data_IF_868092605577
#
_entry.id   IF_868092605577
#
_cell.length_a   1.000
_cell.length_b   1.000
_cell.length_c   1.000
_cell.angle_alpha   90.00
_cell.angle_beta   90.00
_cell.angle_gamma   90.00
#
_symmetry.space_group_name_H-M   'P 1'
#
loop_
_entity.id
_entity.type
_entity.pdbx_description
1 polymer ?
#
# COMPACT_ATOMS: atom_id res chain seq x y z
N UNK A 1 36.69 -7.65 -44.05
CA UNK A 1 35.84 -6.33 -43.72
C UNK A 1 34.19 -6.92 -43.32
N UNK A 2 33.89 -6.36 -42.00
CA UNK A 2 32.94 -5.85 -41.66
C UNK A 2 31.89 -7.16 -41.30
N UNK A 3 30.73 -7.54 -40.31
CA UNK A 3 30.42 -6.38 -39.06
C UNK A 3 30.31 -7.75 -37.69
N UNK A 4 30.42 -7.69 -36.82
CA UNK A 4 29.59 -7.02 -35.52
C UNK A 4 28.54 -8.05 -35.18
N UNK A 5 28.25 -8.87 -34.28
CA UNK A 5 27.77 -8.88 -32.81
C UNK A 5 26.09 -8.64 -32.89
N UNK A 6 25.55 -9.85 -31.85
CA UNK A 6 24.62 -9.63 -31.09
C UNK A 6 24.76 -11.19 -30.37
N UNK A 7 25.13 -11.00 -29.35
CA UNK A 7 24.35 -12.41 -28.31
C UNK A 7 23.48 -12.17 -27.96
N UNK A 8 22.13 -13.04 -27.76
CA UNK A 8 20.88 -13.46 -27.51
C UNK A 8 21.10 -14.12 -26.31
N UNK A 9 21.45 -13.77 -24.90
CA UNK A 9 20.83 -14.79 -23.60
C UNK A 9 19.63 -15.11 -23.13
N UNK A 10 19.39 -15.99 -23.76
CA UNK A 10 18.12 -16.42 -23.14
C UNK A 10 18.34 -17.45 -21.76
N UNK A 11 18.19 -16.94 -20.58
CA UNK A 11 18.19 -17.84 -19.57
C UNK A 11 16.48 -18.48 -19.59
N UNK A 12 16.60 -19.90 -19.94
CA UNK A 12 15.79 -20.86 -19.99
C UNK A 12 16.25 -21.62 -18.78
N UNK A 13 15.44 -21.46 -17.68
CA UNK A 13 15.25 -22.36 -16.50
C UNK A 13 14.48 -23.48 -16.67
N UNK A 14 14.55 -24.36 -17.31
CA UNK A 14 13.96 -25.69 -17.17
C UNK A 14 13.81 -26.33 -15.94
N UNK A 15 12.68 -26.87 -15.42
CA UNK A 15 12.09 -27.65 -14.23
C UNK A 15 13.26 -28.59 -14.37
N UNK A 16 13.42 -28.94 -12.87
CA UNK A 16 14.37 -30.54 -12.58
C UNK A 16 13.89 -30.84 -11.63
N UNK A 17 12.57 -31.01 -11.45
CA UNK A 17 12.56 -31.88 -10.43
C UNK A 17 13.14 -33.54 -9.79
N UNK A 18 14.12 -33.37 -9.16
CA UNK A 18 15.05 -34.55 -8.51
C UNK A 18 14.52 -34.87 -6.96
N UNK A 19 13.58 -35.40 -6.39
CA UNK A 19 14.22 -35.93 -5.42
C UNK A 19 15.24 -36.70 -4.75
N UNK A 20 15.93 -36.64 -3.76
CA UNK A 20 17.09 -36.92 -3.23
C UNK A 20 16.64 -37.64 -1.78
N UNK A 21 16.37 -38.25 -1.33
CA UNK A 21 16.90 -38.95 0.48
C UNK A 21 18.25 -39.18 0.96
N UNK A 22 18.40 -37.96 1.96
CA UNK A 22 19.46 -38.35 2.49
C UNK A 22 18.83 -38.31 3.64
N UNK A 23 19.82 -39.03 4.72
CA UNK A 23 19.23 -39.54 6.37
C UNK A 23 19.70 -38.59 7.38
N UNK A 24 18.75 -38.47 9.11
CA UNK A 24 19.17 -37.80 9.35
C UNK A 24 20.75 -37.62 10.09
N UNK A 25 21.04 -36.18 10.23
CA UNK A 25 21.69 -35.96 11.07
C UNK A 25 21.90 -34.22 11.48
N UNK A 26 21.75 -33.53 12.71
CA UNK A 26 21.36 -33.02 13.24
C UNK A 26 21.92 -31.31 12.17
N UNK A 27 21.08 -30.60 11.78
CA UNK A 27 20.87 -29.26 11.19
C UNK A 27 19.98 -28.89 10.88
N UNK A 28 19.40 -28.47 12.34
CA UNK A 28 17.58 -27.77 12.64
C UNK A 28 17.90 -26.34 11.30
N UNK A 29 16.80 -26.28 10.20
CA UNK A 29 16.25 -25.43 9.20
C UNK A 29 15.75 -24.37 9.90
N UNK A 30 16.08 -23.92 11.60
CA UNK A 30 15.87 -22.98 11.99
C UNK A 30 16.12 -21.64 11.52
N UNK A 31 15.31 -20.80 11.23
CA UNK A 31 15.34 -18.94 10.58
C UNK A 31 16.40 -18.89 11.85
N UNK A 32 17.61 -18.18 11.38
CA UNK A 32 18.82 -17.65 12.26
C UNK A 32 18.24 -17.07 12.95
N UNK A 33 18.71 -17.29 14.94
CA UNK A 33 18.21 -15.86 15.80
C UNK A 33 18.14 -14.12 14.79
N UNK A 34 17.21 -13.74 14.74
CA UNK A 34 17.47 -11.94 14.27
C UNK A 34 18.45 -11.19 14.70
N UNK A 35 19.58 -11.46 13.83
CA UNK A 35 20.68 -10.27 14.94
C UNK A 35 20.99 -9.12 14.45
N UNK A 36 20.16 -8.39 15.74
CA UNK A 36 19.80 -7.03 15.60
C UNK A 36 21.28 -6.37 15.39
N UNK A 37 21.42 -5.51 14.25
CA UNK A 37 22.88 -4.79 14.11
C UNK A 37 23.50 -3.98 15.60
N UNK A 38 24.10 -4.44 16.22
CA UNK A 38 24.65 -3.67 17.46
C UNK A 38 24.38 -2.37 17.95
N UNK A 39 23.98 -1.59 16.82
CA UNK A 39 24.34 -0.07 17.22
C UNK A 39 22.58 0.10 17.51
N UNK A 40 21.22 -0.76 17.15
CA UNK A 40 19.90 0.08 17.10
C UNK A 40 20.06 -0.23 19.09
N UNK A 41 20.78 -0.50 19.94
CA UNK A 41 20.81 -0.08 21.40
C UNK A 41 21.23 1.00 22.08
N UNK A 42 22.12 1.98 20.73
CA UNK A 42 22.49 3.20 21.06
C UNK A 42 21.90 4.58 20.17
N UNK A 43 20.97 4.29 19.92
CA UNK A 43 20.40 5.29 19.28
C UNK A 43 18.90 5.74 19.23
N UNK A 44 18.65 7.11 19.26
CA UNK A 44 16.69 7.13 19.07
C UNK A 44 16.20 6.60 18.04
N UNK A 45 15.30 5.76 18.11
CA UNK A 45 14.66 6.10 16.82
C UNK A 45 12.78 5.99 17.12
N UNK A 46 12.05 6.08 15.79
CA UNK A 46 10.60 5.82 16.05
C UNK A 46 10.43 4.72 16.38
N UNK A 47 9.08 4.46 17.37
CA UNK A 47 8.96 3.64 17.58
C UNK A 47 7.74 2.46 16.19
N UNK A 48 8.28 1.40 16.44
CA UNK A 48 7.48 0.61 15.40
C UNK A 48 7.36 -0.79 15.87
N UNK A 49 6.69 -1.53 16.49
CA UNK A 49 6.52 -2.79 16.99
C UNK A 49 4.76 -3.19 16.72
N UNK A 50 4.26 -3.89 15.56
CA UNK A 50 2.90 -3.73 15.85
C UNK A 50 2.26 -5.17 16.51
N UNK A 51 3.21 -5.85 16.89
CA UNK A 51 3.08 -6.85 18.10
C UNK A 51 3.03 -6.39 19.38
N UNK A 52 3.65 -5.59 19.91
CA UNK A 52 2.91 -4.69 21.24
C UNK A 52 2.27 -3.43 20.94
N UNK A 53 1.77 -3.32 19.84
CA UNK A 53 0.74 -2.04 19.27
C UNK A 53 1.51 -1.02 19.76
N UNK A 54 2.83 -0.58 19.52
CA UNK A 54 3.94 0.79 19.35
C UNK A 54 3.58 1.11 17.71
N UNK A 55 3.05 1.62 17.24
CA UNK A 55 3.22 1.99 15.87
C UNK A 55 2.27 3.52 16.14
N UNK A 56 2.29 4.25 15.12
CA UNK A 56 2.02 5.64 14.61
C UNK A 56 0.73 5.87 15.04
N UNK A 57 0.46 6.86 15.25
CA UNK A 57 -1.19 7.01 15.08
C UNK A 57 -1.31 8.60 14.41
N UNK A 58 -2.01 8.52 13.13
CA UNK A 58 -2.49 7.58 12.58
C UNK A 58 -1.91 6.26 12.06
N UNK A 59 -2.67 5.36 11.84
CA UNK A 59 -1.94 4.22 10.73
C UNK A 59 -2.96 2.81 10.27
N UNK A 60 -2.56 2.83 8.79
CA UNK A 60 -3.53 1.74 8.26
C UNK A 60 -3.24 -0.02 9.44
N UNK A 61 -2.15 -0.33 9.29
CA UNK A 61 -2.39 -1.15 10.40
C UNK A 61 -3.19 -1.70 11.45
N UNK A 62 -3.82 -0.48 11.84
CA UNK A 62 -5.19 -0.43 12.97
C UNK A 62 -6.61 -1.24 12.25
N UNK A 63 -6.68 -1.25 10.75
CA UNK A 63 -7.66 -1.31 10.18
C UNK A 63 -7.20 -3.27 9.42
N UNK A 64 -6.42 -3.53 10.02
CA UNK A 64 -6.01 -5.26 9.51
C UNK A 64 -7.24 -5.87 9.95
N UNK A 65 -7.45 -6.78 8.70
CA UNK A 65 -9.28 -7.89 8.21
C UNK A 65 -10.18 -6.91 8.39
N UNK A 66 -10.10 -5.84 8.07
CA UNK A 66 -11.36 -5.18 7.66
C UNK A 66 -11.37 -5.05 5.84
N UNK A 67 -12.43 -4.96 5.15
CA UNK A 67 -12.53 -4.70 3.88
C UNK A 67 -12.82 -3.69 2.85
N UNK A 68 -13.21 -2.57 3.95
CA UNK A 68 -14.04 -2.07 3.59
C UNK A 68 -13.20 -0.47 4.54
N UNK A 69 -12.48 -0.54 5.08
CA UNK A 69 -11.58 0.20 5.98
C UNK A 69 -12.15 0.86 7.36
N UNK A 70 -12.84 0.01 7.72
CA UNK A 70 -13.61 0.10 9.14
C UNK A 70 -12.63 -0.47 10.10
N UNK A 71 -12.43 0.59 11.36
CA UNK A 71 -11.35 -0.23 12.41
C UNK A 71 -12.20 -1.67 12.97
N UNK A 72 -11.37 -2.43 12.92
CA UNK A 72 -12.18 -3.63 13.86
C UNK A 72 -11.58 -4.10 14.98
N UNK A 73 -12.74 -3.93 15.84
CA UNK A 73 -12.66 -4.49 18.08
C UNK A 73 -13.27 -5.78 17.39
N UNK A 74 -12.96 -6.58 18.35
CA UNK A 74 -13.33 -7.64 18.48
C UNK A 74 -14.42 -7.45 19.09
N UNK A 75 -15.89 -6.81 19.14
CA UNK A 75 -17.22 -6.79 19.57
C UNK A 75 -17.75 -7.86 20.01
N UNK A 76 -18.58 -7.92 21.19
CA UNK A 76 -19.26 -8.36 21.21
C UNK A 76 -20.79 -8.31 22.15
N UNK A 77 -21.75 -9.36 22.19
CA UNK A 77 -23.49 -8.59 22.70
C UNK A 77 -23.21 -7.98 23.79
N UNK A 78 -22.05 -7.55 24.75
CA UNK A 78 -21.92 -6.69 25.58
C UNK A 78 -20.69 -5.21 25.68
N UNK A 79 -20.79 -5.41 24.38
CA UNK A 79 -20.05 -3.97 23.99
C UNK A 79 -20.07 -2.91 24.22
N UNK A 80 -19.35 -1.86 24.34
CA UNK A 80 -19.96 -0.79 24.83
C UNK A 80 -20.58 0.13 23.82
N UNK A 81 -21.11 1.07 23.70
CA UNK A 81 -21.42 1.89 22.61
C UNK A 81 -20.21 2.76 21.86
N UNK A 82 -19.23 3.11 22.82
CA UNK A 82 -18.24 3.38 22.78
C UNK A 82 -17.20 2.39 21.63
N UNK A 83 -16.91 1.35 22.13
CA UNK A 83 -16.36 0.49 21.58
C UNK A 83 -17.15 0.08 19.92
N UNK A 84 -18.41 0.06 20.12
CA UNK A 84 -19.31 -0.03 18.82
C UNK A 84 -19.48 1.11 17.75
N UNK A 85 -18.88 2.78 18.23
CA UNK A 85 -18.82 3.59 17.58
C UNK A 85 -16.95 3.51 16.97
N UNK A 86 -16.01 3.48 17.83
CA UNK A 86 -14.69 3.20 17.74
C UNK A 86 -14.82 2.31 16.28
N UNK A 87 -15.59 0.73 16.14
CA UNK A 87 -15.80 0.20 15.15
C UNK A 87 -16.37 0.90 13.44
N UNK A 88 -16.86 2.05 13.96
CA UNK A 88 -18.13 2.39 12.92
C UNK A 88 -16.57 3.61 12.52
N UNK A 89 -15.69 3.70 13.16
CA UNK A 89 -14.62 4.66 12.23
C UNK A 89 -14.03 4.25 10.68
N UNK A 90 -14.82 5.59 9.92
CA UNK A 90 -13.99 4.47 8.43
C UNK A 90 -12.46 5.56 7.98
N UNK A 91 -11.89 5.19 8.67
CA UNK A 91 -10.54 6.16 8.39
C UNK A 91 -10.02 6.83 9.05
N UNK A 92 -8.67 7.19 9.33
CA UNK A 92 -8.32 8.63 9.83
C UNK A 92 -8.83 10.23 9.40
N UNK A 93 -8.72 10.56 10.52
CA UNK A 93 -9.53 12.20 10.26
C UNK A 93 -8.44 13.18 9.66
N UNK A 94 -9.36 13.85 8.71
CA UNK A 94 -8.59 15.29 7.96
C UNK A 94 -7.56 15.96 8.66
N UNK A 95 -8.03 16.40 9.84
CA UNK A 95 -7.40 17.22 10.71
C UNK A 95 -6.82 16.93 11.62
N UNK A 96 -6.64 15.52 12.15
CA UNK A 96 -5.91 15.59 13.64
C UNK A 96 -4.40 15.66 13.46
N UNK A 97 -3.46 15.49 13.77
CA UNK A 97 -2.31 15.88 13.78
C UNK A 97 -1.66 13.91 13.96
N UNK A 98 -1.06 13.72 13.06
CA UNK A 98 -0.23 12.53 13.22
C UNK A 98 1.00 12.73 14.39
N UNK A 99 0.93 11.35 15.06
CA UNK A 99 1.90 11.27 16.09
C UNK A 99 2.72 10.00 16.47
N UNK A 100 4.25 10.26 16.61
CA UNK A 100 4.93 9.29 16.37
C UNK A 100 6.10 9.21 17.68
N UNK A 101 5.66 8.17 18.63
CA UNK A 101 6.54 8.88 19.78
C UNK A 101 7.96 8.04 19.34
N UNK A 102 8.86 8.02 20.06
CA UNK A 102 10.44 7.92 19.56
C UNK A 102 10.84 7.13 21.14
N UNK A 103 11.91 6.72 21.08
CA UNK A 103 12.50 5.64 22.33
C UNK A 103 13.29 6.62 23.22
N UNK A 104 13.81 7.73 22.57
CA UNK A 104 14.25 9.30 22.94
C UNK A 104 14.03 10.34 22.99
N UNK A 105 14.97 11.27 23.45
CA UNK A 105 14.59 12.88 23.10
C UNK A 105 15.14 13.01 21.49
N UNK A 106 13.98 13.64 20.91
CA UNK A 106 14.34 14.19 19.34
C UNK A 106 14.65 15.56 19.25
N UNK A 107 15.89 16.60 18.79
CA UNK A 107 16.39 17.89 18.50
C UNK A 107 14.92 18.57 17.64
N UNK A 108 13.89 18.74 17.81
CA UNK A 108 13.35 19.81 16.91
C UNK A 108 13.83 20.98 16.03
N UNK A 109 14.75 21.19 16.37
CA UNK A 109 15.47 22.31 15.03
C UNK A 109 15.92 21.22 13.77
N UNK A 110 16.00 19.97 13.93
CA UNK A 110 16.88 18.98 13.05
C UNK A 110 15.39 18.59 11.98
N UNK A 111 14.26 18.71 12.22
CA UNK A 111 13.28 18.22 11.60
C UNK A 111 12.49 19.36 10.75
N UNK A 112 12.46 18.80 9.21
CA UNK A 112 12.47 19.76 7.78
C UNK A 112 11.50 18.66 7.10
N UNK A 113 10.19 19.41 7.35
CA UNK A 113 9.13 19.06 5.88
C UNK A 113 9.88 18.84 4.89
N UNK A 114 9.13 17.71 3.94
CA UNK A 114 9.62 17.69 2.94
C UNK A 114 11.02 17.40 2.62
N UNK A 115 11.99 17.33 3.69
CA UNK A 115 13.24 16.69 3.22
C UNK A 115 13.60 15.93 3.78
N UNK A 116 13.39 15.35 6.02
CA UNK A 116 13.52 14.22 6.42
C UNK A 116 12.45 14.10 6.59
N UNK A 117 11.34 15.04 6.86
CA UNK A 117 9.97 14.23 7.37
C UNK A 117 8.69 14.51 5.92
N UNK A 118 8.16 13.38 5.98
CA UNK A 118 7.34 13.37 4.61
C UNK A 118 5.90 12.86 4.38
N UNK A 119 5.17 13.59 4.47
CA UNK A 119 3.66 13.23 4.23
C UNK A 119 3.29 13.29 2.50
N UNK A 120 2.85 12.08 2.60
CA UNK A 120 2.85 11.70 0.54
C UNK A 120 1.72 11.48 0.12
N UNK A 121 0.42 12.20 -0.34
CA UNK A 121 -0.56 11.76 -1.05
C UNK A 121 -0.64 10.68 -2.04
N UNK A 122 -0.84 9.44 -1.93
CA UNK A 122 -0.87 8.42 -3.25
C UNK A 122 -2.39 8.30 -3.45
N UNK A 123 -2.50 7.87 -5.23
CA UNK A 123 -3.39 7.40 -5.41
C UNK A 123 -3.75 6.38 -6.49
N UNK A 124 -4.65 5.07 -6.62
CA UNK A 124 -4.97 4.13 -6.80
C UNK A 124 -5.78 4.26 -8.30
N UNK A 125 -5.49 4.12 -9.60
CA UNK A 125 -6.31 3.90 -10.72
C UNK A 125 -7.61 3.72 -10.75
N UNK A 126 -8.32 2.81 -9.82
CA UNK A 126 -9.80 2.64 -9.28
C UNK A 126 -10.09 3.67 -8.48
N UNK A 127 -9.19 4.60 -8.03
CA UNK A 127 -9.70 5.41 -7.17
C UNK A 127 -10.45 5.00 -5.71
N UNK A 128 -10.23 4.05 -5.42
CA UNK A 128 -10.22 3.31 -4.18
C UNK A 128 -8.95 3.08 -3.53
N UNK A 129 -8.54 3.67 -2.50
CA UNK A 129 -7.55 3.36 -1.71
C UNK A 129 -7.29 2.17 -1.33
N UNK A 130 -8.50 1.65 -0.47
CA UNK A 130 -8.33 0.42 0.42
C UNK A 130 -8.36 -1.05 -0.89
N UNK A 131 -9.67 -0.76 -1.28
CA UNK A 131 -9.11 -1.85 -2.56
C UNK A 131 -8.02 -2.14 -3.60
N UNK A 132 -7.46 -0.74 -3.69
CA UNK A 132 -6.61 -0.62 -4.67
C UNK A 132 -5.38 -1.20 -4.18
N UNK A 133 -5.01 -0.76 -2.90
CA UNK A 133 -3.97 -1.22 -1.95
C UNK A 133 -4.62 -3.54 -2.09
N UNK A 134 -5.69 -3.61 -1.58
CA UNK A 134 -5.69 -4.91 -1.68
C UNK A 134 -5.67 -5.78 -2.83
N UNK A 135 -6.09 -4.84 -3.86
CA UNK A 135 -6.19 -5.98 -5.40
C UNK A 135 -4.87 -5.53 -6.08
N UNK A 136 -3.54 -5.46 -5.41
CA UNK A 136 -2.61 -4.86 -5.60
C UNK A 136 -2.29 -3.90 -6.77
N UNK A 137 -3.25 -2.85 -7.22
CA UNK A 137 -2.99 -2.25 -8.10
C UNK A 137 -1.97 -1.20 -7.60
N UNK A 138 -0.80 -1.05 -8.77
CA UNK A 138 0.04 0.06 -8.48
C UNK A 138 -0.04 1.43 -8.09
N UNK A 139 0.20 2.38 -7.14
CA UNK A 139 -0.20 3.10 -6.71
C UNK A 139 0.82 4.29 -7.47
N UNK A 140 0.66 5.53 -7.22
CA UNK A 140 1.50 6.77 -8.04
C UNK A 140 1.50 8.02 -7.18
N UNK A 141 2.20 8.58 -6.92
CA UNK A 141 2.19 9.66 -6.09
C UNK A 141 0.45 10.98 -6.67
N UNK A 142 -0.14 11.27 -5.42
CA UNK A 142 -1.19 12.07 -6.22
C UNK A 142 -0.18 13.80 -6.26
N UNK A 143 0.06 13.93 -7.57
CA UNK A 143 1.21 15.23 -7.41
C UNK A 143 0.05 16.48 -7.37
N UNK A 144 -1.15 16.56 -7.70
CA UNK A 144 -2.26 17.42 -7.55
C UNK A 144 -2.78 17.51 -5.76
N UNK A 145 -2.74 16.75 -5.29
CA UNK A 145 -3.02 16.69 -3.81
C UNK A 145 -1.21 17.30 -3.16
N UNK A 146 0.15 16.33 -3.26
CA UNK A 146 1.34 16.94 -2.96
C UNK A 146 1.18 18.38 -2.85
N UNK A 147 1.27 19.45 -3.28
CA UNK A 147 0.32 20.83 -3.30
C UNK A 147 0.08 21.32 -2.40
N UNK A 148 -1.08 20.68 -1.91
CA UNK A 148 -2.47 21.33 -0.87
C UNK A 148 -2.10 20.32 0.23
N UNK A 149 -1.22 19.49 0.81
CA UNK A 149 -0.51 18.55 1.54
C UNK A 149 0.27 20.05 2.39
N UNK A 150 -0.06 21.00 3.13
CA UNK A 150 0.49 21.70 3.98
C UNK A 150 0.57 20.94 5.29
N UNK A 151 1.77 20.74 5.70
CA UNK A 151 2.03 20.87 7.10
C UNK A 151 2.66 21.67 7.87
N UNK A 152 3.07 21.38 9.03
CA UNK A 152 4.51 21.64 10.05
C UNK A 152 4.53 20.43 10.66
N UNK A 153 5.58 20.43 11.41
CA UNK A 153 6.68 19.28 12.30
C UNK A 153 6.76 19.91 13.83
N UNK A 154 6.73 19.09 14.57
CA UNK A 154 6.95 19.50 16.24
C UNK A 154 7.25 18.42 17.22
N UNK A 155 7.78 18.61 17.93
CA UNK A 155 8.20 17.91 19.20
C UNK A 155 7.21 17.72 20.57
N UNK A 156 6.63 16.56 20.84
CA UNK A 156 5.81 16.70 22.20
C UNK A 156 6.85 15.63 22.91
N UNK A 157 6.70 16.34 23.85
CA UNK A 157 7.08 15.35 25.68
C UNK A 157 6.17 14.54 25.84
N UNK A 158 6.68 13.20 25.83
CA UNK A 158 6.08 11.78 26.39
C UNK A 158 6.68 11.54 27.50
N UNK A 159 6.34 11.63 28.40
CA UNK A 159 7.16 11.31 30.05
C UNK A 159 8.42 11.47 29.89
N UNK A 160 9.87 10.38 29.66
CA UNK A 160 10.70 10.83 29.66
C UNK A 160 11.85 10.49 28.42
N UNK A 161 11.04 10.53 27.11
CA UNK A 161 10.64 10.40 25.74
C UNK A 161 10.00 11.60 24.96
N UNK A 162 9.84 11.11 23.70
CA UNK A 162 9.11 12.94 22.62
C UNK A 162 8.17 11.97 21.54
N UNK A 163 7.82 12.64 21.48
CA UNK A 163 7.06 12.14 19.74
C UNK A 163 7.36 13.39 18.64
N UNK A 164 7.32 12.72 17.64
CA UNK A 164 6.86 13.72 16.14
C UNK A 164 5.77 14.04 16.24
N UNK A 165 5.38 14.91 16.00
CA UNK A 165 3.90 15.25 15.76
C UNK A 165 4.11 16.32 14.21
N UNK A 166 3.34 15.74 12.98
CA UNK A 166 2.87 16.06 11.81
C UNK A 166 1.49 16.96 12.12
N UNK A 167 1.34 17.93 11.92
CA UNK A 167 0.18 18.58 12.10
C UNK A 167 -0.36 19.42 10.40
N UNK A 168 -1.21 18.64 9.81
CA UNK A 168 -1.67 19.49 8.68
C UNK A 168 -2.47 21.09 8.80
N UNK A 169 -2.02 21.96 8.18
CA UNK A 169 -2.26 22.93 8.16
C UNK A 169 -3.29 23.38 7.64
N UNK A 170 -4.14 22.56 6.36
CA UNK A 170 -4.89 22.30 5.78
C UNK A 170 -5.45 20.71 5.99
N UNK A 171 -6.86 20.86 5.86
CA UNK A 171 -7.83 19.31 6.13
C UNK A 171 -7.14 19.09 4.75
N UNK A 172 -6.46 17.43 5.56
CA UNK A 172 -6.15 16.44 4.00
C UNK A 172 -7.38 15.92 3.32
N UNK A 173 -6.91 15.72 2.24
CA UNK A 173 -7.79 15.56 1.31
C UNK A 173 -8.64 13.91 1.51
N UNK A 174 -9.83 13.83 1.63
CA UNK A 174 -10.61 12.88 2.34
C UNK A 174 -10.52 11.26 1.03
N UNK A 175 -10.71 10.53 1.70
CA UNK A 175 -10.63 9.36 0.97
C UNK A 175 -8.67 9.17 0.44
N UNK A 176 -8.06 9.22 0.93
CA UNK A 176 -6.68 9.38 0.10
C UNK A 176 -6.04 8.76 1.42
N UNK A 177 -5.17 7.70 0.74
CA UNK A 177 -3.35 6.99 1.24
C UNK A 177 -3.08 8.00 1.64
N UNK A 178 -1.88 8.15 2.53
CA UNK A 178 -0.94 8.93 2.81
C UNK A 178 0.35 8.21 3.11
N UNK A 179 1.28 8.10 2.72
CA UNK A 179 2.72 7.55 3.48
C UNK A 179 3.30 8.55 3.60
N UNK A 180 3.85 8.09 5.13
CA UNK A 180 4.74 9.50 6.12
C UNK A 180 6.13 8.84 6.27
N UNK A 181 7.28 9.12 5.86
CA UNK A 181 8.27 8.91 5.88
C UNK A 181 9.17 9.60 6.43
N UNK A 182 10.13 9.15 7.18
CA UNK A 182 10.85 10.01 8.28
C UNK A 182 12.38 9.39 8.42
N UNK A 183 13.29 10.12 7.97
CA UNK A 183 14.61 9.50 7.51
C UNK A 183 16.03 10.14 8.94
N UNK A 184 17.08 9.11 8.58
CA UNK A 184 17.78 8.90 9.49
C UNK A 184 18.55 10.49 9.42
N UNK A 185 18.25 11.65 8.57
CA UNK A 185 18.96 12.98 8.65
C UNK A 185 17.80 13.73 10.23
N UNK A 186 16.83 12.82 10.62
CA UNK A 186 16.66 13.39 12.08
C UNK A 186 17.35 13.52 12.94
N UNK A 187 17.58 14.25 14.22
CA UNK A 187 18.56 14.16 15.18
C UNK A 187 18.11 13.74 16.17
N UNK A 188 18.74 13.50 17.21
CA UNK A 188 18.48 13.48 18.92
C UNK A 188 18.96 14.86 19.46
N UNK A 189 18.80 14.80 20.50
CA UNK A 189 19.09 16.40 21.38
C UNK A 189 20.61 15.92 21.69
N UNK A 190 21.63 14.85 21.40
CA UNK A 190 22.90 15.06 21.82
C UNK A 190 23.66 14.89 20.03
N UNK A 191 22.68 15.43 18.99
CA UNK A 191 23.20 15.65 17.94
C UNK A 191 23.30 14.78 16.75
N UNK A 192 22.63 13.31 17.55
CA UNK A 192 23.41 11.79 16.53
C UNK A 192 21.93 11.70 15.72
N UNK A 193 22.19 10.96 14.36
CA UNK A 193 21.18 10.94 13.64
C UNK A 193 20.50 10.01 14.22
N UNK A 194 19.30 9.79 13.59
CA UNK A 194 18.15 8.81 14.53
C UNK A 194 18.24 7.17 14.15
N UNK A 195 17.80 6.04 14.32
CA UNK A 195 18.25 4.80 13.76
C UNK A 195 16.74 4.04 13.42
N UNK A 196 16.82 3.00 12.68
CA UNK A 196 15.19 2.65 12.98
C UNK A 196 14.78 1.59 14.17
N UNK A 197 13.31 1.56 14.51
CA UNK A 197 13.27 0.27 15.70
C UNK A 197 13.58 -0.71 15.55
N UNK A 198 14.48 -1.76 16.34
CA UNK A 198 15.12 -2.88 15.78
C UNK A 198 14.06 -3.84 15.30
N UNK A 199 12.54 -3.75 15.22
CA UNK A 199 11.38 -4.45 14.64
C UNK A 199 11.32 -4.59 13.46
N UNK A 200 11.68 -3.02 13.26
CA UNK A 200 10.98 -2.34 11.97
C UNK A 200 12.60 -2.46 10.72
N UNK A 201 13.84 -2.66 11.83
CA UNK A 201 14.80 -3.09 10.76
C UNK A 201 14.66 -4.71 10.45
N UNK A 202 14.24 -5.10 11.00
CA UNK A 202 13.98 -6.58 11.16
C UNK A 202 12.58 -6.90 9.66
N UNK A 203 11.96 -6.12 9.89
CA UNK A 203 10.77 -6.31 8.59
C UNK A 203 11.40 -5.40 7.23
N UNK A 204 12.17 -4.41 7.79
CA UNK A 204 13.57 -3.99 6.16
C UNK A 204 13.72 -4.90 5.81
N UNK A 205 14.94 -5.81 6.46
CA UNK A 205 15.54 -6.77 5.63
C UNK A 205 14.89 -7.70 4.70
N UNK A 206 16.18 -7.84 3.46
CA UNK A 206 15.63 -8.76 2.29
C UNK A 206 15.64 -9.93 2.83
N UNK A 207 14.99 -11.14 2.70
CA UNK A 207 15.08 -12.54 2.56
C UNK A 207 15.50 -13.12 1.36
N UNK A 208 15.59 -14.17 1.47
CA UNK A 208 16.27 -14.99 0.07
C UNK A 208 15.31 -14.82 -0.45
N UNK A 209 16.13 -15.20 -2.06
CA UNK A 209 15.31 -15.42 -3.70
C UNK A 209 14.45 -16.67 -2.71
N UNK A 210 15.05 -17.59 -2.46
CA UNK A 210 14.39 -18.88 -2.51
C UNK A 210 13.31 -18.84 -1.09
N UNK A 211 13.24 -17.50 -0.14
CA UNK A 211 12.21 -17.20 1.04
C UNK A 211 12.61 -15.85 1.17
N UNK A 212 11.47 -14.84 0.43
CA UNK A 212 11.67 -14.03 0.42
C UNK A 212 11.46 -13.43 2.00
N UNK A 213 10.95 -14.22 3.01
CA UNK A 213 10.39 -14.26 4.67
C UNK A 213 11.46 -14.33 5.67
N UNK A 214 12.23 -15.21 4.76
CA UNK A 214 13.24 -15.29 5.58
C UNK A 214 14.29 -14.37 6.19
N UNK A 215 14.80 -14.88 7.66
CA UNK A 215 15.42 -13.93 8.81
C UNK A 215 14.14 -12.77 9.48
N UNK A 216 12.92 -13.28 9.45
CA UNK A 216 11.69 -12.51 9.81
C UNK A 216 12.06 -12.95 11.25
N UNK A 217 11.35 -12.34 12.13
CA UNK A 217 11.44 -12.32 14.12
C UNK A 217 9.95 -13.46 13.80
N UNK A 218 9.26 -13.07 12.90
CA UNK A 218 7.59 -14.06 12.68
C UNK A 218 7.15 -14.01 11.46
N UNK A 219 6.71 -14.74 11.14
CA UNK A 219 6.22 -15.24 9.73
C UNK A 219 5.37 -14.04 9.68
N UNK A 220 4.33 -13.83 10.54
CA UNK A 220 2.77 -13.02 10.42
C UNK A 220 3.34 -11.47 9.95
N UNK A 221 4.40 -11.00 9.87
CA UNK A 221 5.16 -10.19 9.38
C UNK A 221 5.41 -9.92 8.09
N UNK A 222 5.20 -11.09 7.54
CA UNK A 222 5.25 -11.13 5.54
C UNK A 222 4.70 -9.79 5.07
N UNK A 223 3.32 -9.83 5.16
CA UNK A 223 2.59 -8.18 4.28
C UNK A 223 3.21 -7.11 5.17
N UNK A 224 3.53 -7.04 5.80
CA UNK A 224 4.07 -5.80 6.44
C UNK A 224 5.48 -5.67 6.08
N UNK A 225 6.44 -6.81 5.52
CA UNK A 225 7.77 -6.31 4.64
C UNK A 225 7.05 -6.20 3.18
N UNK A 226 5.75 -6.77 3.16
CA UNK A 226 6.21 -7.26 1.65
C UNK A 226 5.64 -4.69 1.06
N UNK A 227 4.78 -4.64 2.25
CA UNK A 227 4.11 -3.10 1.77
C UNK A 227 5.43 -1.89 2.37
N UNK A 228 6.08 -2.18 3.14
CA UNK A 228 7.81 -1.50 3.53
C UNK A 228 8.45 -1.82 1.97
N UNK A 229 8.81 -2.80 1.65
CA UNK A 229 9.67 -3.03 1.27
C UNK A 229 9.23 -2.85 -0.58
N UNK A 230 8.27 -2.97 -0.52
CA UNK A 230 7.46 -2.97 -1.89
C UNK A 230 6.72 -1.42 -2.40
N UNK A 231 6.68 -0.68 -0.97
CA UNK A 231 5.59 0.38 -1.12
C UNK A 231 5.69 1.77 -0.14
N UNK A 232 6.02 1.44 0.50
CA UNK A 232 6.24 2.81 1.63
C UNK A 232 7.88 3.44 1.53
N UNK A 233 8.98 2.54 1.47
CA UNK A 233 10.04 2.86 0.98
C UNK A 233 10.45 3.41 -0.28
N UNK A 234 10.29 2.85 -1.13
CA UNK A 234 10.09 3.38 -2.56
C UNK A 234 8.94 4.77 -2.73
N UNK A 235 8.11 4.99 -1.94
CA UNK A 235 7.58 6.32 -2.59
C UNK A 235 7.84 6.94 -1.65
N UNK A 236 8.56 7.31 -0.26
CA UNK A 236 9.25 7.75 0.51
C UNK A 236 10.97 8.46 -0.54
N UNK A 237 11.22 7.32 -1.10
CA UNK A 237 12.89 7.25 -1.83
C UNK A 237 12.40 7.66 -3.08
N UNK A 238 11.50 7.44 -3.99
CA UNK A 238 10.87 8.31 -5.06
C UNK A 238 10.47 9.86 -4.80
N UNK A 239 9.84 9.93 -4.01
CA UNK A 239 9.39 11.13 -3.76
C UNK A 239 10.14 12.34 -3.42
N UNK A 240 10.98 11.91 -2.83
CA UNK A 240 12.44 12.38 -2.18
C UNK A 240 13.38 13.22 -3.35
N UNK A 241 13.67 12.06 -4.36
CA UNK A 241 14.32 12.50 -5.55
C UNK A 241 13.11 13.31 -6.46
N UNK A 242 12.52 13.24 -6.96
CA UNK A 242 11.34 13.78 -7.35
C UNK A 242 11.28 15.06 -7.27
N UNK A 243 11.02 15.83 -5.78
CA UNK A 243 10.79 17.02 -5.14
C UNK A 243 12.21 17.70 -4.97
N UNK A 244 13.41 17.45 -5.11
CA UNK A 244 14.88 17.64 -4.69
C UNK A 244 15.58 17.59 -6.76
N UNK A 245 14.63 17.57 -7.65
CA UNK A 245 15.30 17.25 -8.97
C UNK A 245 16.44 16.45 -8.85
N UNK A 246 16.09 15.21 -8.08
CA UNK A 246 17.38 14.04 -8.19
C UNK A 246 18.03 14.46 -7.35
N UNK A 247 18.36 15.81 -6.45
CA UNK A 247 19.67 15.59 -5.34
C UNK A 247 19.75 15.08 -4.16
N UNK A 248 18.48 14.84 -3.39
CA UNK A 248 18.20 14.23 -2.41
C UNK A 248 17.41 12.75 -2.90
N UNK A 249 18.53 11.70 -2.91
CA UNK A 249 19.12 10.31 -3.27
C UNK A 249 18.79 9.36 -1.98
N UNK A 250 17.52 9.18 -1.29
CA UNK A 250 17.42 8.17 -0.43
C UNK A 250 17.39 6.79 -0.97
N UNK A 251 18.13 5.86 -0.17
CA UNK A 251 18.07 4.55 -0.17
C UNK A 251 17.18 3.94 1.46
N UNK A 252 16.82 2.64 1.34
CA UNK A 252 16.16 2.03 2.26
C UNK A 252 16.82 2.69 3.51
N UNK A 253 18.21 2.04 3.73
CA UNK A 253 19.24 2.68 4.96
C UNK A 253 19.06 4.03 5.33
N UNK A 254 18.56 5.08 4.30
CA UNK A 254 18.55 6.37 5.41
C UNK A 254 16.77 6.40 5.63
N UNK A 255 16.28 5.58 5.49
CA UNK A 255 14.35 5.52 6.14
C UNK A 255 14.62 5.41 7.60
N UNK A 256 14.63 5.51 8.83
CA UNK A 256 14.47 5.71 10.11
C UNK A 256 12.46 4.60 10.16
N UNK A 257 11.76 5.15 9.56
CA UNK A 257 10.52 4.92 9.85
C UNK A 257 9.86 4.47 8.46
N UNK A 258 8.81 4.41 7.90
CA UNK A 258 7.67 4.35 7.16
C UNK A 258 6.45 3.91 7.51
N UNK A 259 5.14 4.57 6.87
CA UNK A 259 4.31 3.62 6.70
C UNK A 259 3.15 4.48 6.08
N UNK A 260 1.79 3.80 6.42
CA UNK A 260 0.77 4.59 5.66
C UNK A 260 -0.36 4.51 6.63
N UNK A 261 -1.67 5.62 5.79
CA UNK A 261 -2.48 5.49 6.86
C UNK A 261 -3.24 6.27 5.84
N UNK A 262 -4.90 6.06 6.03
CA UNK A 262 -5.81 6.16 4.68
C UNK A 262 -7.02 7.16 5.41
N UNK A 263 -7.64 8.20 4.51
CA UNK A 263 -8.22 9.13 5.29
C UNK A 263 -9.43 8.79 5.00
N UNK A 264 -10.55 9.09 6.25
CA UNK A 264 -11.97 8.72 6.12
C UNK A 264 -12.22 9.89 5.18
N UNK A 265 -13.76 9.25 4.47
CA UNK A 265 -14.49 10.06 3.44
C UNK A 265 -16.04 9.93 3.48
N UNK A 266 -15.61 10.96 5.20
CA UNK A 266 -17.24 10.77 6.25
C UNK A 266 -17.64 11.98 5.16
N UNK A 267 -16.96 12.91 4.65
CA UNK A 267 -18.03 14.04 4.06
C UNK A 267 -18.97 13.77 3.29
N UNK A 268 -19.10 12.66 2.65
CA UNK A 268 -19.69 11.93 1.57
C UNK A 268 -21.08 11.86 2.35
N UNK A 269 -21.29 11.46 3.03
CA UNK A 269 -22.26 10.72 3.64
C UNK A 269 -23.56 11.77 3.85
N UNK A 270 -23.01 13.00 4.15
CA UNK A 270 -23.83 14.17 3.99
C UNK A 270 -24.74 14.10 2.33
N UNK A 271 -23.90 14.70 1.72
CA UNK A 271 -23.94 14.57 0.41
C UNK A 271 -24.96 13.44 -0.24
N UNK A 272 -24.62 12.09 0.54
CA UNK A 272 -25.71 11.02 -0.56
C UNK A 272 -26.67 11.58 0.76
N UNK A 273 -26.87 11.07 1.96
CA UNK A 273 -28.18 11.93 2.37
C UNK A 273 -28.97 13.19 1.67
N UNK A 274 -28.62 13.76 1.37
CA UNK A 274 -29.03 15.09 0.34
C UNK A 274 -29.56 14.59 -0.81
N UNK A 275 -28.44 14.17 -1.75
CA UNK A 275 -28.63 13.56 -2.93
C UNK A 275 -28.14 12.04 -3.00
N UNK A 276 -29.00 11.00 -2.87
CA UNK A 276 -29.02 9.64 -3.14
C UNK A 276 -28.79 9.24 -3.99
N UNK A 277 -29.03 9.91 -5.37
CA UNK A 277 -28.96 9.05 -7.03
C UNK A 277 -27.45 9.48 -6.85
N UNK A 278 -26.32 10.23 -5.84
CA UNK A 278 -24.83 9.95 -6.32
C UNK A 278 -24.23 9.28 -5.47
N UNK A 279 -24.65 8.54 -4.38
CA UNK A 279 -24.61 7.52 -3.84
C UNK A 279 -24.46 6.20 -4.80
N UNK A 280 -25.60 6.25 -5.07
CA UNK A 280 -25.56 5.48 -6.46
C UNK A 280 -25.35 5.47 -7.47
N UNK A 281 -24.84 6.48 -7.75
CA UNK A 281 -23.78 6.12 -9.01
C UNK A 281 -22.45 6.68 -8.48
N UNK A 282 -21.93 6.64 -7.66
CA UNK A 282 -20.30 6.37 -7.26
C UNK A 282 -20.49 5.28 -6.61
N UNK A 283 -21.27 4.35 -6.57
CA UNK A 283 -21.34 2.64 -6.07
C UNK A 283 -21.08 1.95 -7.44
N UNK A 284 -21.68 2.15 -8.52
CA UNK A 284 -21.81 1.97 -9.41
C UNK A 284 -20.54 1.95 -10.76
N UNK A 285 -19.95 3.45 -10.47
CA UNK A 285 -18.82 3.20 -11.11
C UNK A 285 -17.58 2.67 -10.56
N UNK A 286 -17.46 2.89 -8.94
CA UNK A 286 -16.89 2.38 -8.00
C UNK A 286 -16.35 0.89 -8.08
N UNK A 287 -17.57 0.79 -8.55
CA UNK A 287 -17.54 -0.84 -8.69
C UNK A 287 -17.14 -1.17 -10.31
N UNK A 288 -17.45 -0.29 -10.84
CA UNK A 288 -16.70 -0.76 -12.54
C UNK A 288 -15.08 -0.57 -12.70
N UNK A 289 -14.59 0.75 -11.60
CA UNK A 289 -13.22 0.86 -11.55
C UNK A 289 -12.94 -0.18 -10.92
N UNK A 290 -13.12 -0.26 -9.55
CA UNK A 290 -12.37 -1.45 -9.23
C UNK A 290 -12.49 -3.09 -9.88
N UNK A 291 -13.48 -3.36 -10.18
CA UNK A 291 -13.43 -4.56 -10.90
C UNK A 291 -12.68 -4.31 -12.18
N UNK A 292 -12.51 -3.45 -12.86
CA UNK A 292 -11.81 -3.05 -14.26
C UNK A 292 -10.15 -3.38 -13.95
N UNK A 293 -10.00 -2.19 -12.86
CA UNK A 293 -8.37 -2.49 -12.43
C UNK A 293 -7.94 -3.50 -12.07
N UNK A 294 -8.85 -4.47 -10.76
CA UNK A 294 -7.97 -5.79 -10.61
C UNK A 294 -8.27 -6.58 -11.43
N UNK A 295 -9.14 -6.88 -12.38
CA UNK A 295 -8.92 -7.62 -13.79
C UNK A 295 -7.52 -7.58 -14.35
N UNK A 296 -7.02 -6.41 -14.80
CA UNK A 296 -5.81 -5.45 -15.04
C UNK A 296 -4.84 -6.32 -14.96
N UNK A 297 -4.52 -5.78 -13.20
CA UNK A 297 -3.58 -6.11 -12.59
C UNK A 297 -3.65 -7.53 -12.05
N UNK A 298 -5.10 -8.48 -12.44
CA UNK A 298 -5.09 -9.57 -12.36
C UNK A 298 -4.12 -10.29 -13.70
N UNK A 299 -4.67 -9.96 -14.72
CA UNK A 299 -4.12 -10.10 -16.65
C UNK A 299 -2.44 -9.78 -16.13
N UNK A 300 -1.63 -8.84 -15.09
CA UNK A 300 -0.34 -8.41 -15.53
C UNK A 300 0.44 -9.85 -14.37
N UNK A 301 -0.67 -10.16 -13.57
CA UNK A 301 0.24 -10.82 -12.56
C UNK A 301 0.21 -12.11 -13.08
N UNK A 302 -0.77 -12.79 -13.54
CA UNK A 302 -1.30 -14.21 -14.72
C UNK A 302 -0.16 -14.56 -15.56
N UNK A 303 -0.10 -13.63 -16.37
CA UNK A 303 1.29 -13.10 -17.47
C UNK A 303 2.63 -13.45 -17.16
N UNK A 304 2.57 -12.71 -15.69
CA UNK A 304 3.91 -13.09 -15.26
C UNK A 304 4.20 -14.02 -14.47
N UNK A 305 2.98 -14.91 -14.77
CA UNK A 305 3.34 -16.54 -13.45
C UNK A 305 3.00 -16.64 -12.50
N UNK A 306 3.26 -15.15 -11.94
CA UNK A 306 2.97 -15.12 -10.42
C UNK A 306 1.79 -16.44 -9.82
N UNK A 307 2.15 -16.91 -8.44
CA UNK A 307 0.68 -17.63 -8.24
C UNK A 307 0.02 -16.62 -7.26
N UNK A 308 -1.19 -16.76 -8.12
CA UNK A 308 -2.49 -15.84 -7.57
C UNK A 308 -2.94 -16.45 -6.81
N UNK A 309 -2.52 -17.49 -6.09
CA UNK A 309 -3.39 -17.97 -4.54
C UNK A 309 -2.42 -17.89 -3.55
N UNK A 310 -1.42 -17.25 -3.53
CA UNK A 310 -0.15 -17.23 -2.46
C UNK A 310 0.49 -15.48 -2.32
N UNK A 311 -0.65 -14.94 -3.44
CA UNK A 311 -0.74 -13.12 -3.65
C UNK A 311 -1.87 -12.75 -2.66
N UNK A 312 -2.61 -13.28 -2.07
CA UNK A 312 -3.43 -12.74 -0.88
C UNK A 312 -2.81 -12.46 0.48
N UNK A 313 -2.95 -11.55 0.88
CA UNK A 313 -2.58 -10.88 2.45
C UNK A 313 -4.19 -11.45 3.29
N UNK A 314 -3.81 -12.54 3.77
CA UNK A 314 -5.17 -12.46 5.15
C UNK A 314 -5.55 -11.56 5.61
N UNK A 315 -6.79 -11.42 6.21
CA UNK A 315 -7.22 -12.86 6.82
C UNK A 315 -8.42 -12.62 5.68
N UNK A 316 -8.41 -13.21 4.19
CA UNK A 316 -9.75 -13.65 4.01
C UNK A 316 -9.64 -15.11 3.44
N UNK A 317 -10.78 -15.95 3.84
CA UNK A 317 -10.58 -16.77 3.64
C UNK A 317 -12.25 -17.49 2.84
N UNK A 318 -12.26 -17.66 1.87
CA UNK A 318 -13.17 -17.67 0.96
C UNK A 318 -13.46 -17.62 -0.74
N UNK A 319 -13.36 -18.67 -1.25
CA UNK A 319 -13.21 -18.60 -2.89
C UNK A 319 -12.28 -17.33 -3.42
N UNK A 320 -10.89 -17.74 -3.45
CA UNK A 320 -10.18 -17.33 -4.50
C UNK A 320 -10.41 -16.00 -4.62
N UNK A 321 -9.55 -15.07 -3.83
CA UNK A 321 -9.40 -13.49 -4.52
C UNK A 321 -9.73 -12.82 -6.14
N UNK A 322 -9.03 -14.35 -6.87
CA UNK A 322 -8.60 -13.90 -8.27
C UNK A 322 -9.54 -14.88 -9.17
N UNK A 323 -10.68 -15.69 -8.38
CA UNK A 323 -11.28 -16.49 -9.80
C UNK A 323 -12.85 -14.80 -9.74
N UNK A 324 -12.58 -14.01 -10.58
CA UNK A 324 -13.40 -12.93 -10.68
C UNK A 324 -14.75 -13.36 -11.71
N UNK A 325 -14.65 -14.53 -12.47
CA UNK A 325 -15.86 -15.14 -12.76
C UNK A 325 -16.76 -16.21 -12.25
N UNK A 326 -15.84 -16.46 -10.96
CA UNK A 326 -16.78 -17.29 -9.65
C UNK A 326 -17.17 -18.63 -10.83
N UNK A 327 -16.55 -19.05 -11.23
CA UNK A 327 -16.47 -20.41 -12.12
C UNK A 327 -15.60 -21.76 -10.95
N UNK A 328 -15.20 -21.13 -10.14
CA UNK A 328 -14.43 -22.13 -9.32
C UNK A 328 -13.20 -22.29 -9.43
N UNK A 329 -12.55 -21.76 -10.65
CA UNK A 329 -11.63 -21.55 -11.48
C UNK A 329 -10.49 -20.56 -11.15
N UNK A 330 -9.16 -20.56 -11.06
CA UNK A 330 -8.60 -19.14 -11.10
C UNK A 330 -8.02 -19.80 -12.62
N UNK A 331 -8.23 -19.23 -13.64
CA UNK A 331 -7.59 -19.43 -15.11
C UNK A 331 -7.63 -18.40 -16.04
N UNK A 332 -7.71 -18.37 -17.31
CA UNK A 332 -6.92 -17.04 -18.49
C UNK A 332 -8.27 -16.73 -18.80
N UNK A 333 -9.73 -17.00 -18.20
CA UNK A 333 -11.02 -16.27 -18.60
C UNK A 333 -11.27 -15.29 -17.31
N UNK A 334 -10.49 -15.19 -15.91
CA UNK A 334 -10.89 -14.42 -15.36
C UNK A 334 -10.05 -12.81 -15.66
N UNK A 335 -9.20 -13.27 -16.20
CA UNK A 335 -8.31 -11.82 -16.69
C UNK A 335 -8.21 -11.50 -18.47
N UNK A 336 -9.31 -12.20 -19.27
CA UNK A 336 -9.57 -12.00 -20.77
C UNK A 336 -10.26 -10.69 -20.59
N UNK A 337 -9.34 -9.05 -20.52
CA UNK A 337 -9.85 -7.84 -20.37
C UNK A 337 -10.49 -7.43 -21.86
N UNK A 338 -9.64 -8.10 -23.28
CA UNK A 338 -10.62 -7.15 -24.10
C UNK A 338 -11.20 -8.55 -24.85
N UNK A 339 -11.58 -9.81 -24.15
CA UNK A 339 -12.89 -11.14 -25.14
C UNK A 339 -12.12 -11.73 -25.87
N UNK A 340 -10.76 -11.89 -26.20
CA UNK A 340 -10.29 -12.53 -27.22
C UNK A 340 -9.95 -14.22 -27.08
N UNK A 341 -10.18 -14.55 -25.40
CA UNK A 341 -10.16 -15.57 -25.31
C UNK A 341 -9.05 -16.69 -24.67
N UNK A 342 -7.83 -15.35 -24.57
CA UNK A 342 -7.08 -15.96 -24.26
C UNK A 342 -5.84 -14.41 -23.30
N UNK A 343 -4.91 -14.38 -22.13
CA UNK A 343 -4.32 -13.64 -21.64
C UNK A 343 -3.02 -13.15 -21.99
N UNK A 344 -2.88 -11.77 -23.06
CA UNK A 344 -2.14 -11.47 -23.32
C UNK A 344 -1.46 -10.29 -22.87
N UNK A 345 -0.36 -9.83 -23.22
CA UNK A 345 -0.07 -8.24 -23.18
C UNK A 345 -1.11 -6.91 -23.39
N UNK A 346 -2.10 -7.57 -24.41
CA UNK A 346 -2.86 -7.00 -24.93
C UNK A 346 -3.93 -6.13 -23.58
N UNK A 347 -3.91 -6.94 -22.52
CA UNK A 347 -5.21 -7.28 -21.78
C UNK A 347 -4.93 -6.56 -20.29
N UNK A 348 -3.19 -6.21 -20.25
CA UNK A 348 -3.05 -4.95 -19.56
C UNK A 348 -2.00 -4.05 -19.54
N UNK A 349 -1.37 -4.00 -20.86
CA UNK A 349 -0.57 -3.05 -21.09
C UNK A 349 -1.46 -2.15 -22.36
N UNK A 350 -2.08 -1.04 -22.07
CA UNK A 350 -2.71 -0.09 -22.69
C UNK A 350 -1.76 1.03 -23.03
N UNK A 351 -0.86 1.67 -22.15
CA UNK A 351 -0.26 2.89 -22.48
C UNK A 351 1.39 2.63 -22.64
N UNK A 352 1.88 1.78 -21.69
CA UNK A 352 3.17 1.22 -21.90
C UNK A 352 3.52 0.23 -23.14
N UNK A 353 4.45 -0.32 -23.39
CA UNK A 353 5.25 -0.93 -24.50
C UNK A 353 5.89 -2.44 -23.61
N UNK A 354 6.12 -2.19 -22.63
CA UNK A 354 7.05 -3.44 -21.90
C UNK A 354 5.93 -3.88 -20.70
N UNK A 355 6.28 -5.22 -20.78
CA UNK A 355 5.43 -5.81 -19.18
C UNK A 355 5.86 -5.32 -18.12
N UNK A 356 7.36 -5.17 -18.50
CA UNK A 356 8.82 -4.71 -17.03
C UNK A 356 8.21 -3.09 -16.77
N UNK A 357 7.40 -2.50 -17.24
CA UNK A 357 6.95 -0.99 -17.40
C UNK A 357 5.21 -0.98 -16.74
N UNK A 358 4.56 -2.25 -16.82
CA UNK A 358 3.57 -2.34 -16.41
C UNK A 358 3.12 -1.63 -15.13
N UNK A 359 1.83 -0.63 -14.98
CA UNK A 359 1.64 0.47 -13.85
C UNK A 359 0.95 1.04 -13.96
N UNK A 360 0.57 2.10 -12.64
CA UNK A 360 -0.81 3.34 -12.43
C UNK A 360 -1.38 3.62 -14.25
N UNK A 361 -0.65 3.86 -14.82
CA UNK A 361 -0.96 4.40 -16.43
C UNK A 361 -2.12 3.75 -16.78
N UNK A 362 -1.55 2.37 -16.75
CA UNK A 362 -1.92 1.28 -17.68
C UNK A 362 -3.14 0.81 -17.19
N UNK A 363 -3.33 0.90 -15.97
CA UNK A 363 -4.84 0.53 -15.02
C UNK A 363 -4.99 1.88 -15.57
N UNK A 364 -4.90 3.26 -15.25
CA UNK A 364 -5.92 4.02 -15.39
C UNK A 364 -6.01 4.34 -16.50
N UNK A 365 -5.77 4.50 -17.86
CA UNK A 365 -6.31 4.05 -19.24
C UNK A 365 -7.45 2.80 -19.49
N UNK A 366 -7.23 1.58 -19.04
CA UNK A 366 -8.46 0.93 -18.75
C UNK A 366 -9.20 1.16 -18.24
N UNK A 367 -9.50 1.73 -16.77
CA UNK A 367 -10.56 2.29 -15.94
C UNK A 367 -11.20 3.10 -16.67
N UNK A 368 -10.44 4.29 -17.20
CA UNK A 368 -11.18 5.52 -18.03
C UNK A 368 -11.84 4.90 -19.09
N UNK A 369 -11.45 3.69 -19.49
CA UNK A 369 -11.90 3.13 -21.19
C UNK A 369 -12.95 2.61 -20.68
N UNK A 370 -13.15 1.69 -19.58
CA UNK A 370 -14.60 1.14 -18.97
C UNK A 370 -15.35 2.16 -18.49
N UNK A 371 -15.00 3.00 -18.10
CA UNK A 371 -16.18 4.08 -17.62
C UNK A 371 -16.43 4.55 -18.72
N UNK A 372 -16.17 5.19 -20.19
CA UNK A 372 -16.46 6.16 -21.06
C UNK A 372 -17.33 5.07 -21.57
N UNK A 373 -17.79 3.86 -21.87
CA UNK A 373 -18.25 2.87 -22.27
C UNK A 373 -19.82 2.57 -21.14
N UNK A 374 -19.49 3.20 -19.95
CA UNK A 374 -20.69 1.80 -19.22
C UNK A 374 -22.04 3.18 -19.10
N UNK A 375 -22.83 2.38 -19.39
CA UNK A 375 -24.24 3.11 -19.01
C UNK A 375 -25.01 2.19 -17.74
N UNK A 376 -24.84 2.45 -16.70
CA UNK A 376 -26.17 1.95 -15.33
C UNK A 376 -27.32 1.36 -16.26
N UNK A 377 -27.97 1.97 -16.97
CA UNK A 377 -29.47 2.07 -17.59
C UNK A 377 -29.78 0.50 -18.15
N UNK A 378 -28.66 0.84 -19.10
CA UNK A 378 -28.33 -0.61 -20.63
C UNK A 378 -27.62 -1.77 -19.81
N UNK A 379 -26.67 -1.61 -19.04
CA UNK A 379 -26.02 -2.51 -18.12
C UNK A 379 -26.83 -3.31 -17.11
N UNK A 380 -27.71 -2.82 -16.70
CA UNK A 380 -28.69 -3.39 -15.51
C UNK A 380 -30.04 -4.15 -16.10
N UNK A 381 -30.16 -3.40 -17.31
CA UNK A 381 -31.73 -3.41 -18.35
C UNK A 381 -32.43 -2.60 -17.12
N UNK A 382 -32.56 -1.20 -16.49
CA UNK A 382 -32.89 -1.00 -16.30
C UNK A 382 -33.48 0.58 -16.78
N UNK A 383 -34.28 0.92 -17.24
CA UNK A 383 -34.30 2.11 -17.50
C UNK A 383 -34.94 2.93 -16.47
N UNK A 384 -35.52 2.68 -15.51
CA UNK A 384 -35.42 3.89 -14.30
C UNK A 384 -33.90 4.76 -14.02
N UNK A 385 -32.73 3.80 -14.38
CA UNK A 385 -31.69 3.98 -13.72
C UNK A 385 -30.81 5.32 -14.89
N UNK A 386 -31.97 5.34 -15.87
CA UNK A 386 -30.96 6.26 -16.79
C UNK A 386 -30.91 8.03 -16.30
N UNK A 387 -31.02 8.07 -15.14
CA UNK A 387 -30.60 9.75 -14.83
C UNK A 387 -29.20 9.45 -14.17
N UNK A 388 -28.52 8.15 -13.81
CA UNK A 388 -27.25 7.58 -13.73
C UNK A 388 -26.84 7.43 -14.81
N UNK A 389 -26.82 7.68 -16.15
CA UNK A 389 -26.13 7.43 -17.47
C UNK A 389 -25.24 8.96 -17.59
N UNK A 390 -25.76 9.91 -17.59
CA UNK A 390 -24.93 11.27 -17.82
C UNK A 390 -24.33 11.75 -16.92
N UNK A 391 -22.43 11.76 -17.30
CA UNK A 391 -21.89 12.08 -16.27
C UNK A 391 -22.18 13.09 -15.64
N UNK A 392 -21.68 13.63 -14.20
CA UNK A 392 -21.93 15.34 -13.50
C UNK A 392 -21.32 16.20 -14.40
N UNK A 393 -22.08 16.94 -15.19
CA UNK A 393 -21.84 18.53 -15.51
C UNK A 393 -21.32 19.25 -14.20
N UNK A 394 -20.83 18.70 -13.19
CA UNK A 394 -20.30 20.24 -12.40
C UNK A 394 -19.17 20.35 -11.81
#
# INVERSE_FOLDING_TARGET
>A
MFKKTLISLAVASSLGLTGCFSGSNSGGNDNPKPQYAGDALNTTYPLFNPAKRQIPTPTDLSFSGSLDGTFKLDLTADSSPVEIALDSLSGASTVDPITIKTSGQIDKSSLKPNQNIFLIPVKYASGDPIQGLSNQEPPTVDLAKVAKTKFIVDVIDVDDSTAIRITPTEPLAPNTRYVVGITKGVKDVSGKSIGQDPVYANITGEGTEADPNFGLVNAALAPIRSLVNKFWEPTVSGFAAAISNGANKLSANDIAMSYSFTTSNDIMVTRYIAYPENWLRDQLEGFVRVSTAKKVVGAALFASGQDLEEAAPSPLTGFQKWDLNRDGSIDSKDFDVNGDGSVSTADFLFVNTSPANFGYKDVEAAVQGALATFEPSTALNNAALAPCDTPNSQ
#
